data_IF_250804225856
#
_entry.id   IF_250804225856
#
_cell.length_a   1.000
_cell.length_b   1.000
_cell.length_c   1.000
_cell.angle_alpha   90.00
_cell.angle_beta   90.00
_cell.angle_gamma   90.00
#
_symmetry.space_group_name_H-M   'P 1'
#
loop_
_entity.id
_entity.type
_entity.pdbx_description
1 polymer ?
#
# COMPACT_ATOMS: atom_id res chain seq x y z
N UNK A 1 -0.39 6.67 38.94
CA UNK A 1 0.53 5.87 38.01
C UNK A 1 0.06 6.17 36.78
N UNK A 2 0.56 7.18 36.08
CA UNK A 2 -0.18 7.38 34.90
C UNK A 2 0.52 6.86 33.66
N UNK A 3 0.38 5.58 32.58
CA UNK A 3 1.13 4.47 32.22
C UNK A 3 1.04 5.55 31.08
N UNK A 4 2.51 6.15 30.58
CA UNK A 4 2.31 6.65 29.64
C UNK A 4 2.59 5.53 28.25
N UNK A 5 1.70 5.77 27.44
CA UNK A 5 1.89 4.67 26.11
C UNK A 5 2.64 5.27 25.65
N UNK A 6 3.79 5.17 25.10
CA UNK A 6 4.46 5.45 24.03
C UNK A 6 4.06 5.87 22.52
N UNK A 7 4.16 6.63 22.22
CA UNK A 7 3.84 7.48 20.99
C UNK A 7 3.88 6.43 19.58
N UNK A 8 4.48 5.76 19.55
CA UNK A 8 4.99 4.67 18.93
C UNK A 8 3.59 3.86 18.63
N UNK A 9 3.05 3.15 20.23
CA UNK A 9 2.02 2.71 19.87
C UNK A 9 0.68 2.79 19.55
N UNK A 10 0.71 4.58 19.72
CA UNK A 10 -0.30 5.37 19.56
C UNK A 10 -0.86 5.67 17.70
N UNK A 11 0.69 5.72 17.38
CA UNK A 11 0.59 5.90 15.81
C UNK A 11 0.59 4.10 14.70
N UNK A 12 0.62 3.34 15.12
CA UNK A 12 0.05 1.81 15.06
C UNK A 12 -0.96 1.72 15.33
N UNK A 13 -1.91 2.08 16.55
CA UNK A 13 -3.43 2.44 17.14
C UNK A 13 -3.91 2.98 15.96
N UNK A 14 -3.62 3.99 15.57
CA UNK A 14 -4.39 5.34 14.88
C UNK A 14 -4.25 4.41 12.94
N UNK A 15 -3.43 3.78 12.74
CA UNK A 15 -3.20 3.05 11.29
C UNK A 15 -3.81 1.69 11.53
N UNK A 16 -4.01 1.01 12.58
CA UNK A 16 -5.07 -0.01 12.51
C UNK A 16 -6.22 0.24 12.59
N UNK A 17 -6.63 1.59 13.32
CA UNK A 17 -8.19 2.03 13.63
C UNK A 17 -8.48 2.45 12.57
N UNK A 18 -7.88 3.33 11.53
CA UNK A 18 -8.23 4.00 10.18
C UNK A 18 -8.51 2.58 9.11
N UNK A 19 -7.41 1.87 9.24
CA UNK A 19 -7.50 0.51 8.63
C UNK A 19 -9.02 -0.69 9.22
N UNK A 20 -9.34 -0.32 10.24
CA UNK A 20 -10.65 -0.92 10.73
C UNK A 20 -12.05 -0.28 9.87
N UNK A 21 -11.64 1.28 9.86
CA UNK A 21 -12.60 2.34 9.35
C UNK A 21 -12.68 1.76 7.43
N UNK A 22 -11.43 1.38 7.06
CA UNK A 22 -11.39 0.82 6.01
C UNK A 22 -12.03 -0.20 5.06
N UNK A 23 -11.41 -0.95 6.00
CA UNK A 23 -12.82 -2.77 5.85
C UNK A 23 -13.87 -2.69 6.23
N UNK A 24 -14.26 -1.23 7.10
CA UNK A 24 -15.70 -1.25 6.63
C UNK A 24 -16.33 -0.68 5.64
N UNK A 25 -15.79 0.23 4.93
CA UNK A 25 -16.21 1.32 3.36
C UNK A 25 -15.50 -0.24 2.93
N UNK A 26 -14.87 -1.23 2.66
CA UNK A 26 -14.74 -2.50 1.42
C UNK A 26 -15.65 -3.00 2.04
N UNK A 27 -16.27 -3.41 3.01
CA UNK A 27 -17.59 -3.90 2.91
C UNK A 27 -18.52 -3.39 1.99
N UNK A 28 -18.56 -2.28 1.79
CA UNK A 28 -19.85 -1.14 0.94
C UNK A 28 -19.39 -0.98 -0.49
N UNK A 29 -18.07 -1.31 -0.52
CA UNK A 29 -17.04 -1.51 -1.66
C UNK A 29 -17.51 -2.88 -2.51
N UNK A 30 -17.14 -4.36 -1.40
CA UNK A 30 -18.35 -5.43 -1.84
C UNK A 30 -19.41 -5.60 -2.53
N UNK A 31 -20.50 -4.68 -1.75
CA UNK A 31 -21.58 -4.44 -2.45
C UNK A 31 -21.60 -3.98 -3.97
N UNK A 32 -21.08 -2.70 -4.46
CA UNK A 32 -20.56 -2.08 -5.74
C UNK A 32 -20.46 -2.89 -6.62
N UNK A 33 -19.34 -3.69 -5.98
CA UNK A 33 -18.56 -4.65 -7.23
C UNK A 33 -18.98 -5.62 -7.61
N UNK A 34 -19.88 -6.59 -6.75
CA UNK A 34 -20.60 -7.46 -6.80
C UNK A 34 -22.04 -6.98 -7.85
N UNK A 35 -22.18 -6.17 -8.26
CA UNK A 35 -23.21 -5.62 -9.06
C UNK A 35 -23.07 -4.65 -10.20
N UNK A 36 -21.69 -4.82 -10.77
CA UNK A 36 -21.27 -4.43 -12.38
C UNK A 36 -19.99 -5.17 -12.18
N UNK A 37 -19.54 -6.05 -12.89
CA UNK A 37 -18.75 -6.10 -13.68
C UNK A 37 -18.34 -7.51 -14.13
N UNK A 38 -18.87 -7.82 -15.76
CA UNK A 38 -18.03 -8.59 -16.57
C UNK A 38 -16.97 -9.00 -16.83
N UNK A 39 -15.91 -10.35 -17.34
CA UNK A 39 -14.66 -10.10 -17.24
C UNK A 39 -13.97 -9.23 -17.95
N UNK A 40 -14.86 -8.66 -19.08
CA UNK A 40 -14.16 -8.18 -19.85
C UNK A 40 -13.72 -6.81 -19.79
N UNK A 41 -14.19 -5.98 -18.70
CA UNK A 41 -13.89 -4.90 -18.06
C UNK A 41 -12.61 -4.61 -16.77
N UNK A 42 -12.47 -6.16 -16.58
CA UNK A 42 -11.71 -6.59 -15.32
C UNK A 42 -10.28 -7.14 -16.55
N UNK A 43 -10.17 -7.36 -17.59
CA UNK A 43 -9.61 -7.23 -18.35
C UNK A 43 -9.12 -5.47 -19.12
N UNK A 44 -10.05 -5.10 -18.93
CA UNK A 44 -9.66 -3.54 -19.62
C UNK A 44 -9.38 -2.66 -18.37
N UNK A 45 -9.31 -3.32 -17.09
CA UNK A 45 -8.51 -2.47 -16.25
C UNK A 45 -7.28 -3.12 -15.84
N UNK A 46 -6.92 -3.99 -16.48
CA UNK A 46 -5.43 -5.36 -16.94
C UNK A 46 -4.85 -4.31 -17.58
N UNK A 47 -5.57 -3.80 -18.97
CA UNK A 47 -4.42 -3.06 -20.32
C UNK A 47 -4.30 -1.97 -19.62
N UNK A 48 -5.21 -0.96 -19.14
CA UNK A 48 -5.17 0.47 -19.06
C UNK A 48 -4.10 1.38 -17.79
N UNK A 49 -3.25 0.30 -17.26
CA UNK A 49 -2.73 0.80 -16.13
C UNK A 49 -1.27 1.26 -16.50
N UNK A 50 -0.64 -0.01 -17.16
CA UNK A 50 0.63 0.66 -17.74
C UNK A 50 1.10 1.61 -18.63
N UNK A 51 0.14 1.87 -20.07
CA UNK A 51 0.10 3.28 -20.60
C UNK A 51 0.00 4.92 -20.12
N UNK A 52 -0.82 4.87 -18.97
CA UNK A 52 -0.87 6.37 -18.08
C UNK A 52 -0.19 6.56 -17.11
N UNK A 53 0.44 4.97 -16.76
CA UNK A 53 1.66 5.35 -15.09
C UNK A 53 3.04 5.69 -15.90
N UNK A 54 3.45 4.81 -16.73
CA UNK A 54 4.62 5.65 -17.19
C UNK A 54 4.94 6.80 -17.43
N UNK A 55 4.32 7.54 -18.38
CA UNK A 55 4.60 8.69 -18.54
C UNK A 55 4.35 9.69 -17.42
N UNK A 56 3.83 9.32 -16.51
CA UNK A 56 3.53 10.41 -15.32
C UNK A 56 4.37 9.93 -14.36
N UNK A 57 5.30 8.60 -14.15
CA UNK A 57 5.72 8.32 -13.14
C UNK A 57 7.05 9.38 -13.88
N UNK A 58 7.38 9.19 -15.00
CA UNK A 58 8.64 9.47 -15.44
C UNK A 58 8.80 11.07 -15.52
N UNK A 59 7.92 11.62 -15.60
CA UNK A 59 7.96 13.24 -15.62
C UNK A 59 7.69 13.92 -14.13
N UNK A 60 6.78 13.10 -13.24
CA UNK A 60 7.01 13.17 -11.98
C UNK A 60 8.63 13.34 -11.16
N UNK A 61 9.33 11.87 -11.34
CA UNK A 61 10.62 11.70 -10.88
C UNK A 61 11.62 12.79 -11.25
N UNK A 62 11.09 13.60 -12.27
CA UNK A 62 12.26 14.39 -13.13
C UNK A 62 12.02 15.94 -12.50
N UNK A 63 11.27 16.33 -12.28
CA UNK A 63 10.16 17.95 -11.63
C UNK A 63 10.24 18.49 -10.22
N UNK A 64 11.04 17.11 -9.36
CA UNK A 64 10.63 17.63 -7.89
C UNK A 64 12.43 17.74 -7.51
N UNK A 65 12.41 18.79 -6.36
CA UNK A 65 13.54 18.25 -5.45
C UNK A 65 12.83 17.72 -4.33
N UNK A 66 13.15 16.60 -4.50
CA UNK A 66 12.75 15.68 -3.33
C UNK A 66 14.24 15.44 -2.80
N UNK A 67 13.92 14.68 -1.67
CA UNK A 67 15.15 14.15 -1.03
C UNK A 67 15.35 12.52 -1.69
N UNK A 68 17.06 11.85 -2.21
CA UNK A 68 16.75 11.17 -3.19
C UNK A 68 16.33 9.59 -2.52
N UNK A 69 16.47 9.53 -1.34
CA UNK A 69 15.74 8.36 -0.65
C UNK A 69 14.16 8.16 -0.79
N UNK A 70 13.19 9.62 -0.85
CA UNK A 70 12.13 9.72 -0.99
C UNK A 70 11.45 9.21 -2.55
N UNK A 71 12.40 9.47 -3.31
CA UNK A 71 12.27 9.16 -4.75
C UNK A 71 11.91 7.39 -4.80
N UNK A 72 13.41 7.00 -4.26
CA UNK A 72 13.37 5.81 -4.13
C UNK A 72 12.27 4.52 -3.47
N UNK A 73 11.64 5.45 -2.11
CA UNK A 73 11.29 4.79 -1.68
C UNK A 73 9.92 4.15 -2.23
N UNK A 74 9.33 5.85 -3.33
CA UNK A 74 8.60 5.94 -4.11
C UNK A 74 8.25 4.98 -5.30
N UNK A 75 9.74 5.09 -6.25
CA UNK A 75 10.10 3.67 -7.44
C UNK A 75 10.09 2.14 -6.82
N UNK A 76 10.30 2.39 -5.30
CA UNK A 76 10.68 0.79 -4.78
C UNK A 76 8.51 0.24 -5.19
N UNK A 77 7.49 1.01 -4.25
CA UNK A 77 6.89 0.77 -4.07
C UNK A 77 5.84 0.26 -5.51
N UNK A 78 6.30 1.96 -6.38
CA UNK A 78 5.94 1.27 -8.20
C UNK A 78 5.89 0.05 -8.36
N UNK A 79 7.46 -0.22 -8.20
CA UNK A 79 7.96 -1.43 -8.87
C UNK A 79 7.13 -3.04 -7.67
N UNK A 80 7.39 -2.97 -6.82
CA UNK A 80 6.37 -4.39 -5.74
C UNK A 80 5.35 -4.13 -6.22
N UNK A 81 4.17 -3.31 -6.44
CA UNK A 81 2.99 -3.08 -7.36
C UNK A 81 2.71 -3.83 -8.50
N UNK A 82 3.78 -3.13 -9.50
CA UNK A 82 3.72 -4.19 -10.77
C UNK A 82 3.95 -5.47 -10.60
N UNK A 83 5.05 -6.34 -9.53
CA UNK A 83 5.37 -7.18 -9.57
C UNK A 83 4.25 -8.32 -9.19
N UNK A 84 3.22 -7.70 -8.00
CA UNK A 84 2.30 -7.54 -6.90
C UNK A 84 0.92 -8.00 -8.08
N UNK A 85 1.00 -7.17 -9.31
CA UNK A 85 0.12 -7.25 -10.26
C UNK A 85 0.41 -8.47 -11.10
N UNK A 86 1.68 -8.75 -11.53
CA UNK A 86 2.18 -9.72 -12.57
C UNK A 86 1.91 -11.45 -11.99
N UNK A 87 1.72 -11.14 -10.60
CA UNK A 87 2.11 -12.40 -9.95
C UNK A 87 -0.23 -12.62 -9.72
N UNK A 88 -1.03 -11.52 -9.81
CA UNK A 88 -2.58 -11.64 -9.91
C UNK A 88 -2.54 -12.79 -10.81
N UNK A 89 -2.20 -11.51 -12.47
CA UNK A 89 -2.64 -12.03 -13.49
C UNK A 89 -2.16 -13.92 -13.87
N UNK A 90 -0.82 -14.28 -12.99
CA UNK A 90 -0.46 -15.34 -13.09
C UNK A 90 -1.43 -16.39 -12.38
N UNK A 91 -1.64 -16.05 -10.91
CA UNK A 91 -2.92 -16.90 -9.78
C UNK A 91 -4.24 -16.58 -10.85
N UNK A 92 -4.93 -15.81 -11.67
CA UNK A 92 -6.53 -16.03 -12.27
C UNK A 92 -5.96 -17.20 -13.34
N UNK A 93 -4.93 -17.40 -14.15
CA UNK A 93 -4.63 -18.01 -15.25
C UNK A 93 -4.89 -19.82 -14.61
N UNK A 94 -3.90 -19.94 -13.45
CA UNK A 94 -3.76 -20.92 -12.74
C UNK A 94 -5.28 -21.33 -12.09
N UNK A 95 -6.14 -20.46 -11.58
CA UNK A 95 -7.45 -20.70 -11.12
C UNK A 95 -8.13 -20.77 -11.91
N UNK A 96 -8.31 -20.54 -12.99
CA UNK A 96 -9.42 -20.75 -14.36
C UNK A 96 -8.73 -22.10 -14.86
N UNK A 97 -7.67 -22.48 -14.89
CA UNK A 97 -7.06 -23.89 -15.20
C UNK A 97 -7.62 -24.96 -14.12
N UNK A 98 -7.29 -24.65 -12.89
CA UNK A 98 -7.64 -25.36 -11.74
C UNK A 98 -9.30 -25.57 -11.67
N UNK A 99 -10.08 -24.96 -12.08
CA UNK A 99 -11.34 -25.05 -12.07
C UNK A 99 -11.61 -26.00 -13.31
N UNK A 100 -11.18 -25.40 -14.73
CA UNK A 100 -11.46 -26.10 -15.31
C UNK A 100 -11.67 -27.93 -15.42
N UNK A 101 -10.17 -28.12 -14.56
CA UNK A 101 -9.76 -29.30 -14.16
C UNK A 101 -10.65 -30.02 -12.84
N UNK A 102 -10.77 -29.20 -12.58
CA UNK A 102 -12.24 -29.96 -11.35
C UNK A 102 -13.31 -30.13 -12.11
N UNK A 103 -14.10 -29.58 -12.95
CA UNK A 103 -14.80 -29.47 -14.10
C UNK A 103 -14.59 -31.24 -14.71
N UNK A 104 -13.36 -31.26 -15.25
CA UNK A 104 -12.96 -32.45 -16.21
C UNK A 104 -13.46 -33.83 -14.97
N UNK A 105 -12.69 -33.07 -13.87
CA UNK A 105 -12.65 -34.53 -12.33
C UNK A 105 -14.06 -34.68 -12.13
N UNK A 106 -15.03 -34.12 -12.26
CA UNK A 106 -16.44 -33.89 -11.86
C UNK A 106 -17.03 -35.08 -13.19
N UNK A 107 -16.54 -34.71 -14.19
CA UNK A 107 -17.44 -35.52 -15.28
C UNK A 107 -16.61 -37.37 -15.14
N UNK A 108 -15.36 -37.22 -14.68
CA UNK A 108 -15.25 -38.38 -14.41
C UNK A 108 -15.78 -39.00 -13.44
N UNK A 109 -15.78 -38.54 -12.19
CA UNK A 109 -16.44 -39.35 -11.03
C UNK A 109 -17.86 -39.51 -11.08
N UNK A 110 -18.39 -38.64 -11.88
CA UNK A 110 -19.76 -39.30 -12.20
C UNK A 110 -19.94 -40.53 -13.57
N UNK A 111 -18.90 -40.17 -14.38
CA UNK A 111 -18.90 -41.77 -15.23
C UNK A 111 -18.52 -42.71 -14.44
N UNK A 112 -17.71 -42.57 -13.80
CA UNK A 112 -17.86 -44.34 -12.38
C UNK A 112 -18.91 -44.57 -11.63
N UNK A 113 -19.57 -43.59 -11.55
CA UNK A 113 -20.48 -43.75 -10.47
C UNK A 113 -21.79 -44.41 -11.32
N UNK A 114 -22.21 -43.78 -12.85
CA UNK A 114 -23.05 -44.82 -13.69
C UNK A 114 -22.35 -45.81 -14.25
N UNK A 115 -20.87 -46.17 -14.49
CA UNK A 115 -20.74 -47.40 -14.52
C UNK A 115 -20.67 -48.86 -13.35
N UNK A 116 -20.96 -48.15 -12.56
CA UNK A 116 -21.19 -48.98 -10.86
C UNK A 116 -23.08 -49.36 -10.93
N UNK A 117 -23.44 -48.42 -11.35
CA UNK A 117 -25.13 -48.33 -10.91
C UNK A 117 -25.58 -49.60 -12.41
N UNK A 118 -24.99 -49.72 -13.15
CA UNK A 118 -24.86 -50.47 -14.29
C UNK A 118 -24.33 -51.41 -14.11
N UNK A 119 -24.87 -52.88 -13.93
CA UNK A 119 -24.05 -54.30 -13.51
C UNK A 119 -22.84 -54.48 -13.94
N UNK A 120 -22.46 -54.06 -14.70
CA UNK A 120 -21.09 -54.32 -15.79
C UNK A 120 -20.00 -54.20 -15.72
N UNK A 121 -18.75 -55.33 -15.44
CA UNK A 121 -18.23 -55.43 -15.30
C UNK A 121 -16.45 -54.76 -15.39
N UNK A 122 -17.45 -53.16 -15.93
CA UNK A 122 -16.36 -51.96 -16.41
C UNK A 122 -15.88 -50.99 -15.35
N UNK A 123 -16.14 -51.17 -14.31
CA UNK A 123 -15.73 -50.18 -13.41
C UNK A 123 -14.04 -50.12 -12.80
N UNK A 124 -14.00 -51.33 -12.49
CA UNK A 124 -12.31 -52.16 -12.46
C UNK A 124 -11.54 -50.79 -13.71
N UNK A 125 -11.43 -50.77 -14.95
CA UNK A 125 -11.11 -50.12 -15.96
C UNK A 125 -11.10 -48.89 -15.93
N UNK A 126 -12.13 -48.31 -15.73
CA UNK A 126 -12.55 -46.56 -16.18
C UNK A 126 -11.42 -46.20 -14.32
N UNK A 127 -10.89 -46.91 -13.32
CA UNK A 127 -10.13 -46.64 -12.43
C UNK A 127 -9.02 -46.21 -12.54
N UNK A 128 -8.24 -47.08 -13.98
CA UNK A 128 -6.86 -47.19 -14.21
C UNK A 128 -6.71 -46.12 -15.02
N UNK A 129 -7.49 -44.74 -15.06
CA UNK A 129 -6.65 -43.74 -15.68
C UNK A 129 -7.74 -42.34 -14.82
N UNK A 130 -7.13 -42.14 -13.74
CA UNK A 130 -6.97 -40.99 -12.88
C UNK A 130 -6.73 -40.30 -13.65
N UNK A 131 -7.26 -38.66 -13.85
CA UNK A 131 -6.64 -37.96 -14.28
C UNK A 131 -6.25 -36.92 -12.83
N UNK A 132 -4.60 -37.63 -12.83
CA UNK A 132 -4.13 -36.61 -12.07
C UNK A 132 -3.50 -35.13 -12.65
N UNK A 133 -3.74 -34.43 -11.74
CA UNK A 133 -3.98 -32.95 -11.62
C UNK A 133 -2.34 -31.95 -11.46
N UNK A 134 -1.83 -31.73 -12.91
CA UNK A 134 -0.12 -30.80 -12.28
C UNK A 134 -0.75 -29.50 -11.31
N UNK A 135 0.03 -29.62 -10.19
CA UNK A 135 -0.44 -28.30 -9.15
C UNK A 135 0.04 -27.65 -9.26
N UNK A 136 -0.65 -26.30 -10.19
CA UNK A 136 0.25 -25.03 -10.52
C UNK A 136 0.38 -24.27 -9.31
N UNK A 137 0.14 -24.29 -8.42
CA UNK A 137 0.47 -23.83 -6.67
C UNK A 137 1.53 -24.21 -5.82
N UNK A 138 2.17 -25.07 -6.60
CA UNK A 138 3.64 -25.75 -6.20
C UNK A 138 4.53 -24.56 -5.61
N UNK A 139 5.33 -25.02 -4.79
CA UNK A 139 6.31 -24.56 -3.87
C UNK A 139 6.63 -23.35 -4.69
N UNK A 140 7.18 -22.87 -5.86
CA UNK A 140 7.54 -21.68 -6.58
C UNK A 140 6.76 -20.48 -6.71
N UNK A 141 5.16 -20.95 -6.47
CA UNK A 141 4.53 -19.63 -6.05
C UNK A 141 4.19 -19.13 -4.57
N UNK A 142 4.74 -20.24 -3.50
CA UNK A 142 4.64 -20.07 -1.73
C UNK A 142 6.16 -18.80 -2.35
N UNK A 143 7.12 -19.18 -2.76
CA UNK A 143 8.35 -18.78 -2.63
C UNK A 143 8.04 -17.36 -3.20
N UNK A 144 7.57 -17.09 -4.07
CA UNK A 144 7.08 -15.78 -4.76
C UNK A 144 5.88 -14.44 -3.83
N UNK A 145 5.56 -15.30 -2.85
CA UNK A 145 4.84 -14.34 -2.14
C UNK A 145 5.25 -13.99 -0.70
N UNK A 146 6.17 -14.88 -0.50
CA UNK A 146 7.68 -14.85 0.71
C UNK A 146 8.35 -13.45 0.35
N UNK A 147 8.93 -13.45 -1.28
CA UNK A 147 9.22 -12.28 -1.48
C UNK A 147 8.73 -11.19 -1.73
N UNK A 148 7.60 -11.13 -2.53
CA UNK A 148 6.71 -9.74 -2.34
C UNK A 148 6.55 -9.21 -0.90
N UNK A 149 6.37 -10.50 0.21
CA UNK A 149 6.27 -9.93 1.19
C UNK A 149 6.70 -9.38 1.51
N UNK A 150 8.05 -9.80 1.72
CA UNK A 150 9.31 -9.24 2.17
C UNK A 150 9.39 -7.42 1.56
N UNK A 151 9.61 -7.72 0.22
CA UNK A 151 10.04 -6.39 -0.32
C UNK A 151 8.34 -5.58 0.30
N UNK A 152 7.40 -5.50 0.39
CA UNK A 152 6.36 -4.90 0.77
C UNK A 152 6.78 -4.43 2.45
N UNK A 153 7.31 -5.02 2.96
CA UNK A 153 7.55 -5.11 4.54
C UNK A 153 8.79 -3.78 4.68
N UNK A 154 9.26 -4.41 4.05
CA UNK A 154 11.47 -3.16 3.39
C UNK A 154 10.40 -1.94 3.30
N UNK A 155 9.37 -2.21 1.73
CA UNK A 155 8.79 -0.71 1.17
C UNK A 155 8.47 0.18 2.38
N UNK A 156 7.38 -0.49 3.20
CA UNK A 156 6.90 -0.19 4.52
C UNK A 156 7.86 0.53 5.60
N UNK A 157 8.85 -0.22 5.68
CA UNK A 157 9.74 0.36 6.91
C UNK A 157 10.66 1.94 6.22
N UNK A 158 10.48 1.40 4.69
CA UNK A 158 11.64 2.84 4.22
C UNK A 158 10.42 3.66 4.46
N UNK A 159 9.18 4.02 4.06
CA UNK A 159 7.95 5.01 4.01
C UNK A 159 8.05 5.62 5.39
N UNK A 160 7.81 4.97 6.81
CA UNK A 160 7.83 4.89 7.70
C UNK A 160 8.97 6.16 8.17
N UNK A 161 10.38 5.02 7.81
CA UNK A 161 11.78 5.76 8.27
C UNK A 161 11.27 7.28 7.38
N UNK A 162 11.45 7.38 6.19
CA UNK A 162 11.09 8.95 5.47
C UNK A 162 9.99 9.90 6.26
N UNK A 163 8.89 9.25 6.87
CA UNK A 163 7.63 10.04 7.38
C UNK A 163 8.25 10.49 8.67
N UNK A 164 9.29 9.93 9.16
CA UNK A 164 10.19 10.62 10.38
C UNK A 164 10.91 12.01 10.25
N UNK A 165 11.92 11.30 9.34
CA UNK A 165 12.53 12.30 9.00
C UNK A 165 12.07 13.65 8.06
N UNK A 166 10.79 13.95 7.68
CA UNK A 166 9.73 14.90 7.12
C UNK A 166 9.24 15.94 8.23
N UNK A 167 8.90 14.47 9.37
CA UNK A 167 8.39 15.46 10.41
C UNK A 167 9.66 15.68 11.29
N UNK A 168 10.55 15.12 11.62
CA UNK A 168 11.83 16.32 12.01
C UNK A 168 12.12 17.43 11.25
N UNK A 169 12.77 17.67 10.00
CA UNK A 169 12.24 18.58 9.01
C UNK A 169 11.21 19.84 9.44
N UNK A 170 10.18 19.07 9.68
CA UNK A 170 8.80 20.38 9.35
C UNK A 170 9.10 20.79 11.06
N UNK A 171 9.72 19.78 12.45
CA UNK A 171 9.39 20.81 13.76
C UNK A 171 10.70 22.06 13.46
N UNK A 172 11.74 21.38 13.01
CA UNK A 172 12.68 22.39 12.81
C UNK A 172 12.18 23.60 11.93
N UNK A 173 12.04 23.41 10.84
CA UNK A 173 11.30 24.77 10.10
C UNK A 173 10.79 25.55 10.80
N UNK A 174 9.29 24.58 11.61
CA UNK A 174 8.21 25.58 12.56
C UNK A 174 9.23 26.29 13.76
N UNK A 175 10.09 25.84 14.43
CA UNK A 175 11.39 26.13 14.98
C UNK A 175 11.89 27.85 14.69
N UNK A 176 12.42 27.43 13.46
CA UNK A 176 13.23 28.56 13.05
C UNK A 176 12.33 29.95 12.42
N UNK A 177 11.11 29.61 11.64
CA UNK A 177 10.06 30.30 11.91
C UNK A 177 9.43 31.34 13.21
N UNK A 178 8.71 30.48 14.16
CA UNK A 178 9.03 30.69 15.44
C UNK A 178 9.98 31.93 15.81
N UNK A 179 11.39 31.36 15.97
CA UNK A 179 12.32 32.29 16.58
C UNK A 179 12.19 33.71 15.70
N UNK A 180 12.28 33.54 14.30
CA UNK A 180 12.19 34.60 13.10
C UNK A 180 11.15 35.65 13.79
N UNK A 181 9.93 35.00 14.21
CA UNK A 181 8.80 35.81 14.55
C UNK A 181 9.08 36.51 16.24
N UNK A 182 9.87 36.11 16.85
CA UNK A 182 10.18 36.52 18.38
C UNK A 182 11.18 37.74 17.86
N UNK A 183 12.05 37.56 17.32
CA UNK A 183 13.19 38.54 16.95
C UNK A 183 12.69 39.54 15.96
N UNK A 184 12.02 39.74 15.42
CA UNK A 184 11.30 40.84 14.12
C UNK A 184 10.31 41.16 15.52
N UNK A 185 9.62 40.77 16.51
CA UNK A 185 9.21 41.60 17.75
C UNK A 185 9.52 41.69 18.57
N UNK A 186 10.57 41.69 19.25
CA UNK A 186 11.90 42.64 19.30
C UNK A 186 12.27 43.46 19.27
N UNK A 187 13.06 43.35 17.64
CA UNK A 187 13.43 44.39 16.61
C UNK A 187 12.68 45.87 16.64
N UNK A 188 11.04 45.09 16.33
CA UNK A 188 10.07 46.44 15.98
C UNK A 188 9.30 47.06 16.87
N UNK A 189 9.22 46.27 18.11
CA UNK A 189 9.10 46.24 19.67
C UNK A 189 9.62 47.42 20.52
N UNK A 190 11.29 47.57 20.43
CA UNK A 190 11.68 48.39 20.97
C UNK A 190 11.55 50.02 21.00
N UNK A 191 10.18 50.29 21.09
CA UNK A 191 9.93 51.99 21.35
C UNK A 191 8.72 52.63 21.74
N UNK A 192 8.08 51.22 22.84
CA UNK A 192 6.43 51.49 23.47
C UNK A 192 6.28 51.51 24.68
N UNK A 193 7.33 51.47 25.62
CA UNK A 193 7.72 51.46 26.78
C UNK A 193 8.32 52.23 27.40
N UNK A 194 8.28 53.75 26.91
CA UNK A 194 9.25 54.81 27.76
C UNK A 194 8.05 55.98 27.21
N UNK A 195 7.20 55.59 27.78
CA UNK A 195 6.09 57.20 28.55
C UNK A 195 5.22 56.63 29.35
N UNK A 196 6.06 56.93 30.48
CA UNK A 196 4.87 57.83 32.06
C UNK A 196 6.02 57.77 32.97
N UNK A 197 6.40 58.81 33.59
CA UNK A 197 7.04 58.65 35.08
C UNK A 197 8.46 59.05 34.83
N UNK A 198 8.47 60.33 35.11
CA UNK A 198 8.48 61.68 35.80
C UNK A 198 9.19 62.98 35.23
N UNK A 199 9.13 64.13 35.55
CA UNK A 199 9.39 65.28 35.44
C UNK A 199 10.77 65.31 36.78
N UNK A 200 11.42 66.21 36.93
CA UNK A 200 12.57 66.88 37.24
C UNK A 200 13.65 65.00 37.91
N UNK A 201 14.65 65.20 37.22
CA UNK A 201 16.12 65.43 37.35
C UNK A 201 17.00 65.90 35.91
N UNK A 202 17.34 66.84 35.64
CA UNK A 202 18.17 67.73 34.89
C UNK A 202 19.46 67.78 35.12
N UNK A 203 20.38 67.82 33.81
CA UNK A 203 21.99 67.58 34.08
C UNK A 203 22.74 66.64 33.26
N UNK A 204 22.18 65.26 32.80
CA UNK A 204 23.42 64.76 32.30
C UNK A 204 22.95 64.80 30.47
N UNK A 205 21.71 64.97 30.41
CA UNK A 205 21.42 65.25 28.61
C UNK A 205 21.64 66.04 27.77
N UNK A 206 22.68 67.17 28.58
CA UNK A 206 22.94 68.22 27.70
C UNK A 206 24.55 68.12 26.82
N UNK A 207 24.92 67.22 26.87
CA UNK A 207 26.33 66.10 26.48
C UNK A 207 25.60 65.49 25.23
N UNK A 208 24.57 65.44 24.56
CA UNK A 208 24.49 64.34 24.03
C UNK A 208 23.93 65.02 22.03
N UNK A 209 23.60 66.38 22.82
CA UNK A 209 22.76 67.17 21.62
C UNK A 209 23.54 68.25 20.57
N UNK A 210 24.73 68.42 20.53
CA UNK A 210 25.38 68.82 19.52
C UNK A 210 26.37 67.85 18.89
N UNK A 211 26.07 66.85 17.97
CA UNK A 211 26.56 66.05 17.05
C UNK A 211 25.55 65.15 16.40
N UNK A 212 24.61 65.66 16.12
CA UNK A 212 23.10 65.18 15.50
C UNK A 212 22.96 65.63 14.27
N UNK A 213 24.04 66.52 13.38
CA UNK A 213 23.70 67.38 12.36
C UNK A 213 24.47 67.01 11.10
N UNK A 214 25.22 66.04 11.33
CA UNK A 214 26.35 65.64 10.02
C UNK A 214 26.21 64.08 9.88
N UNK A 215 25.36 63.04 10.32
CA UNK A 215 25.20 61.61 10.20
C UNK A 215 23.90 61.36 10.26
N UNK A 216 22.99 62.35 9.13
CA UNK A 216 21.52 61.68 8.70
C UNK A 216 21.40 61.56 7.19
N UNK A 217 22.48 61.70 6.55
CA UNK A 217 22.45 61.60 4.74
C UNK A 217 23.83 60.12 4.32
N UNK A 218 24.25 59.07 5.08
CA UNK A 218 24.77 58.03 4.50
C UNK A 218 24.12 56.27 4.56
N UNK A 219 22.88 56.69 5.25
CA UNK A 219 22.58 55.22 5.03
C UNK A 219 21.01 54.47 4.68
N UNK A 220 20.23 55.06 3.73
CA UNK A 220 19.28 54.52 3.21
C UNK A 220 19.23 53.76 1.76
N UNK A 221 20.44 53.17 1.81
CA UNK A 221 20.91 51.72 0.88
C UNK A 221 20.68 50.38 1.28
N UNK A 222 21.30 50.07 2.52
CA UNK A 222 21.85 48.94 3.29
C UNK A 222 20.18 48.05 3.78
N UNK A 223 19.79 49.37 4.44
CA UNK A 223 18.20 48.81 5.17
C UNK A 223 17.06 48.36 4.21
N UNK A 224 16.95 49.04 2.50
CA UNK A 224 16.18 48.74 1.45
C UNK A 224 16.73 47.02 0.95
N UNK A 225 18.14 46.77 0.77
CA UNK A 225 18.47 45.33 0.60
C UNK A 225 18.19 44.47 1.50
N UNK A 226 18.19 44.48 2.74
CA UNK A 226 17.90 43.89 3.79
C UNK A 226 16.56 43.57 4.13
N UNK A 227 15.27 44.33 3.37
CA UNK A 227 14.00 44.08 3.16
C UNK A 227 13.58 43.43 2.61
N UNK A 228 14.40 43.62 1.16
CA UNK A 228 14.27 42.39 0.09
C UNK A 228 14.51 40.89 0.10
N UNK A 229 15.69 40.82 0.83
CA UNK A 229 16.11 39.53 1.18
C UNK A 229 15.28 39.02 2.23
N UNK A 230 14.49 39.51 2.92
CA UNK A 230 13.76 39.33 4.15
C UNK A 230 12.56 38.61 3.60
N UNK A 231 11.86 39.45 2.52
CA UNK A 231 10.44 38.96 1.88
C UNK A 231 10.87 37.95 0.78
N UNK A 232 12.22 37.30 0.34
CA UNK A 232 12.41 36.36 -0.51
C UNK A 232 12.50 35.42 0.49
N UNK A 233 13.42 35.69 1.77
CA UNK A 233 13.36 34.44 3.25
C UNK A 233 11.90 33.72 2.91
N UNK A 234 11.07 34.60 3.52
CA UNK A 234 9.60 34.27 4.29
C UNK A 234 9.04 33.66 2.92
N UNK A 235 9.35 33.80 1.74
CA UNK A 235 8.56 33.35 0.48
C UNK A 235 9.22 31.86 0.50
N UNK A 236 9.99 31.84 0.72
CA UNK A 236 11.12 30.21 0.49
C UNK A 236 10.94 29.41 2.08
N UNK A 237 10.50 30.27 3.35
CA UNK A 237 10.36 29.41 4.09
C UNK A 237 8.86 28.62 4.26
N UNK A 238 8.22 29.50 3.93
CA UNK A 238 6.69 29.02 3.76
C UNK A 238 6.74 27.79 2.35
N UNK A 239 7.21 27.90 1.30
CA UNK A 239 6.78 27.11 0.18
C UNK A 239 7.67 25.53 1.11
N UNK A 240 9.27 26.08 1.57
CA UNK A 240 9.71 24.55 2.04
C UNK A 240 8.64 23.76 2.71
N UNK A 241 8.14 24.93 3.92
CA UNK A 241 6.94 23.90 4.86
C UNK A 241 5.55 23.09 4.40
N UNK A 242 5.07 24.00 2.94
CA UNK A 242 4.49 23.39 2.27
C UNK A 242 4.64 22.41 1.49
N UNK A 243 5.57 22.13 1.21
CA UNK A 243 6.65 20.97 -0.01
C UNK A 243 6.99 19.41 1.28
N UNK A 244 7.04 19.65 2.79
CA UNK A 244 7.45 18.70 3.77
C UNK A 244 5.99 18.50 3.95
N UNK A 245 5.12 19.26 4.19
CA UNK A 245 3.55 18.67 4.53
C UNK A 245 2.99 17.59 3.44
N UNK A 246 2.99 18.12 2.16
CA UNK A 246 3.49 17.61 0.70
C UNK A 246 3.91 16.07 0.49
N UNK A 247 4.97 16.10 1.16
CA UNK A 247 5.39 14.90 0.96
C UNK A 247 4.96 14.02 2.54
N UNK A 248 4.78 14.52 3.34
CA UNK A 248 3.77 13.73 4.49
C UNK A 248 2.90 12.96 4.18
N UNK A 249 1.97 14.09 3.55
CA UNK A 249 0.72 13.31 3.12
C UNK A 249 0.84 12.22 2.11
N UNK A 250 1.87 12.60 1.17
CA UNK A 250 2.31 11.37 -0.32
C UNK A 250 3.28 10.36 0.87
N UNK A 251 3.76 9.97 1.75
CA UNK A 251 4.52 9.04 2.07
C UNK A 251 3.05 8.25 3.09
N UNK A 252 2.22 9.26 4.27
CA UNK A 252 1.08 8.38 4.75
C UNK A 252 0.35 7.32 3.51
N UNK A 253 -0.42 8.50 2.15
CA UNK A 253 -0.68 7.34 1.66
C UNK A 253 -0.14 6.29 1.03
N UNK A 254 1.38 6.29 0.68
CA UNK A 254 1.41 5.15 0.87
C UNK A 254 1.90 4.45 1.72
N UNK A 255 1.73 4.42 2.97
CA UNK A 255 2.08 3.92 4.14
C UNK A 255 0.43 2.62 4.34
N UNK A 256 -0.41 3.92 3.78
CA UNK A 256 -1.86 2.82 4.49
C UNK A 256 -1.54 2.04 2.89
N UNK A 257 -1.20 3.06 1.91
CA UNK A 257 -1.39 1.61 0.58
C UNK A 257 -0.28 0.38 1.11
N UNK A 258 0.59 0.54 1.18
CA UNK A 258 1.80 -0.69 1.57
C UNK A 258 1.12 -1.60 2.55
N UNK A 259 0.52 -1.00 3.79
CA UNK A 259 -0.30 -1.89 4.68
C UNK A 259 -1.37 -2.94 4.46
N UNK A 260 -2.49 -2.02 3.62
CA UNK A 260 -3.02 -2.83 3.00
C UNK A 260 -2.88 -4.01 2.21
N UNK A 261 -2.00 -3.44 1.44
CA UNK A 261 -1.45 -4.63 0.26
C UNK A 261 -0.90 -5.92 1.11
N UNK A 262 -0.15 -5.09 2.12
CA UNK A 262 0.48 -6.49 2.75
C UNK A 262 -0.29 -7.80 3.39
N UNK A 263 -1.54 -6.98 3.97
CA UNK A 263 -3.23 -8.09 4.95
C UNK A 263 -3.55 -8.79 3.67
N UNK A 264 -3.75 -8.13 2.40
CA UNK A 264 -4.44 -8.97 1.15
C UNK A 264 -3.66 -9.75 0.73
N UNK A 265 -2.15 -9.35 0.39
CA UNK A 265 -1.69 -10.60 0.42
C UNK A 265 -1.53 -11.92 1.17
N UNK A 266 -0.85 -11.73 2.19
CA UNK A 266 -1.42 -12.41 3.38
C UNK A 266 -2.27 -13.63 3.07
N UNK A 267 -3.74 -12.88 3.35
CA UNK A 267 -4.77 -13.67 2.84
C UNK A 267 -4.98 -14.49 1.57
N UNK A 268 -4.30 -14.06 0.18
CA UNK A 268 -4.24 -14.52 -0.71
C UNK A 268 -2.95 -15.72 -1.03
N UNK A 269 -2.03 -15.70 -0.19
CA UNK A 269 -1.14 -16.72 0.12
C UNK A 269 -2.05 -18.00 0.75
N UNK A 270 -1.98 -17.62 1.79
CA UNK A 270 -2.89 -18.24 2.78
C UNK A 270 -3.49 -19.02 1.71
N UNK A 271 -4.85 -18.66 1.00
CA UNK A 271 -5.36 -19.56 0.46
C UNK A 271 -5.14 -19.93 -0.78
N UNK A 272 -3.79 -19.72 -1.55
CA UNK A 272 -3.28 -20.21 -2.22
C UNK A 272 -2.42 -21.58 -1.68
N UNK A 273 -1.97 -21.64 -0.52
CA UNK A 273 -1.09 -22.80 0.20
C UNK A 273 -2.41 -23.68 0.67
N UNK A 274 -3.34 -23.67 0.88
CA UNK A 274 -4.77 -24.26 1.09
C UNK A 274 -4.72 -24.89 -0.24
N UNK A 275 -5.58 -24.32 -1.32
CA UNK A 275 -5.69 -24.74 -2.66
C UNK A 275 -4.62 -25.59 -2.92
N UNK A 276 -3.35 -25.67 -2.79
CA UNK A 276 -2.07 -26.57 -3.15
C UNK A 276 -2.08 -28.15 -2.29
N UNK A 277 -2.20 -27.44 -1.01
CA UNK A 277 -2.32 -28.52 -0.63
C UNK A 277 -3.59 -29.66 -0.40
N UNK A 278 -4.41 -29.12 -1.01
CA UNK A 278 -6.23 -29.46 -1.42
C UNK A 278 -5.52 -30.45 -2.59
N UNK A 279 -5.13 -29.55 -4.03
CA UNK A 279 -4.57 -30.58 -5.07
C UNK A 279 -3.58 -31.50 -4.66
N UNK A 280 -3.08 -31.68 -4.09
CA UNK A 280 -1.59 -32.43 -3.94
C UNK A 280 -2.02 -33.83 -2.66
N UNK A 281 -3.46 -33.69 -2.18
CA UNK A 281 -3.91 -34.43 -0.99
C UNK A 281 -4.90 -35.30 -2.46
N UNK A 282 -5.22 -34.50 -3.43
CA UNK A 282 -6.49 -35.37 -4.02
C UNK A 282 -5.72 -36.20 -5.14
N UNK A 283 -4.53 -35.71 -5.64
CA UNK A 283 -3.82 -36.54 -6.58
C UNK A 283 -3.62 -37.71 -6.06
N UNK A 284 -2.81 -37.66 -4.71
CA UNK A 284 -2.67 -38.65 -3.95
C UNK A 284 -3.68 -39.62 -3.55
N UNK A 285 -5.37 -39.07 -3.42
CA UNK A 285 -6.36 -40.13 -2.98
C UNK A 285 -6.77 -40.70 -4.64
N UNK A 286 -6.51 -39.87 -5.56
CA UNK A 286 -6.77 -40.36 -6.95
C UNK A 286 -5.82 -41.75 -7.44
N UNK A 287 -4.72 -41.39 -6.42
CA UNK A 287 -3.68 -43.04 -7.34
C UNK A 287 -3.77 -43.70 -5.97
N UNK A 288 -4.07 -43.86 -4.82
CA UNK A 288 -4.75 -44.56 -4.06
C UNK A 288 -5.71 -45.79 -4.66
N UNK A 289 -6.52 -44.91 -4.98
CA UNK A 289 -7.96 -45.50 -6.34
C UNK A 289 -7.54 -46.63 -7.02
N UNK A 290 -6.53 -46.06 -7.78
CA UNK A 290 -5.86 -46.65 -8.86
C UNK A 290 -5.35 -48.02 -8.47
N UNK A 291 -4.38 -48.05 -7.44
CA UNK A 291 -3.71 -48.89 -7.08
C UNK A 291 -4.63 -49.96 -6.28
N UNK A 292 -5.71 -50.11 -5.65
CA UNK A 292 -6.69 -50.46 -4.84
C UNK A 292 -7.98 -51.34 -5.40
N UNK A 293 -7.80 -50.58 -7.48
CA UNK A 293 -8.78 -50.99 -7.97
C UNK A 293 -9.55 -52.85 -8.19
N UNK A 294 -9.25 -53.36 -7.27
CA UNK A 294 -9.11 -54.87 -7.03
C UNK A 294 -10.31 -54.68 -6.45
N UNK A 295 -10.96 -53.64 -4.66
CA UNK A 295 -11.81 -54.12 -3.79
C UNK A 295 -12.96 -53.27 -3.95
N UNK A 296 -13.81 -53.32 -4.81
CA UNK A 296 -14.80 -52.36 -5.10
C UNK A 296 -15.60 -51.65 -4.18
N UNK A 297 -15.83 -52.11 -3.14
CA UNK A 297 -16.13 -51.66 -2.15
C UNK A 297 -15.34 -50.30 -1.28
N UNK A 298 -14.22 -50.84 -1.12
CA UNK A 298 -13.39 -50.07 -0.28
C UNK A 298 -12.99 -48.85 -1.80
N UNK A 299 -13.05 -48.80 -2.60
CA UNK A 299 -13.03 -48.02 -3.72
C UNK A 299 -14.29 -46.82 -3.89
N UNK A 300 -15.13 -47.42 -3.96
CA UNK A 300 -16.44 -46.63 -3.79
C UNK A 300 -16.51 -45.61 -2.81
N UNK A 301 -15.39 -45.72 -1.56
CA UNK A 301 -15.92 -45.11 -0.27
C UNK A 301 -14.86 -43.81 -0.57
N UNK A 302 -13.75 -44.81 -1.13
CA UNK A 302 -12.27 -43.63 -1.52
C UNK A 302 -13.01 -42.68 -2.89
N UNK A 303 -13.56 -42.92 -3.95
CA UNK A 303 -14.46 -42.21 -4.97
C UNK A 303 -14.77 -41.37 -3.92
N UNK A 304 -15.83 -41.49 -3.21
CA UNK A 304 -16.80 -40.91 -2.28
C UNK A 304 -16.00 -39.21 -1.49
N UNK A 305 -15.07 -39.39 -0.91
CA UNK A 305 -14.14 -39.32 -0.36
C UNK A 305 -13.37 -38.10 -0.78
N UNK A 306 -12.40 -38.17 -1.97
CA UNK A 306 -12.39 -37.93 -3.10
C UNK A 306 -13.31 -36.56 -3.89
N UNK A 307 -14.25 -37.24 -4.06
CA UNK A 307 -15.73 -35.60 -3.72
C UNK A 307 -15.43 -35.16 -3.07
N UNK A 308 -15.92 -35.33 -2.15
CA UNK A 308 -15.84 -34.08 -1.16
C UNK A 308 -14.47 -33.39 -1.08
N UNK A 309 -13.67 -33.73 -1.02
CA UNK A 309 -12.53 -32.90 -1.85
C UNK A 309 -12.27 -32.07 -2.08
N UNK A 310 -12.45 -32.67 -3.78
CA UNK A 310 -12.60 -31.80 -4.65
C UNK A 310 -13.51 -30.94 -4.47
N UNK A 311 -15.03 -30.79 -3.93
CA UNK A 311 -15.75 -30.13 -3.67
C UNK A 311 -15.50 -28.78 -2.98
N UNK A 312 -14.56 -29.29 -2.07
CA UNK A 312 -13.84 -28.33 -0.55
C UNK A 312 -12.82 -27.63 -1.64
N UNK A 313 -12.40 -27.82 -2.15
CA UNK A 313 -10.60 -27.45 -3.07
C UNK A 313 -11.48 -26.58 -3.86
N UNK A 314 -12.76 -26.75 -4.96
CA UNK A 314 -13.26 -25.81 -5.80
C UNK A 314 -13.90 -24.55 -4.92
N UNK A 315 -14.40 -24.85 -3.86
CA UNK A 315 -14.76 -23.74 -3.35
C UNK A 315 -14.13 -22.58 -2.34
N UNK A 316 -12.37 -23.02 -2.40
CA UNK A 316 -11.10 -22.38 -2.43
C UNK A 316 -10.96 -22.09 -3.64
N UNK A 317 -10.86 -22.46 -4.72
CA UNK A 317 -9.96 -21.71 -5.93
C UNK A 317 -11.11 -20.24 -6.47
N UNK A 318 -12.76 -20.60 -6.02
CA UNK A 318 -13.78 -19.93 -6.34
C UNK A 318 -13.51 -18.25 -4.59
N UNK A 319 -12.97 -18.71 -4.01
CA UNK A 319 -13.01 -18.23 -2.91
C UNK A 319 -11.75 -17.15 -3.05
N UNK A 320 -10.43 -17.47 -3.52
CA UNK A 320 -8.94 -17.50 -3.69
C UNK A 320 -9.37 -16.02 -5.42
N UNK A 321 -10.01 -16.90 -5.85
CA UNK A 321 -10.54 -15.87 -6.98
C UNK A 321 -10.89 -14.74 -6.70
N UNK A 322 -12.22 -14.57 -5.84
CA UNK A 322 -12.71 -13.11 -5.28
C UNK A 322 -11.41 -12.32 -4.67
N UNK A 323 -10.77 -13.18 -3.75
CA UNK A 323 -9.96 -12.50 -2.85
C UNK A 323 -8.41 -11.95 -4.13
N UNK A 324 -7.82 -12.38 -4.64
CA UNK A 324 -6.83 -12.14 -6.25
C UNK A 324 -7.51 -10.69 -6.56
N UNK A 325 -8.78 -11.08 -6.88
CA UNK A 325 -9.96 -9.53 -7.64
C UNK A 325 -9.69 -8.32 -6.77
N UNK A 326 -9.88 -8.64 -5.57
CA UNK A 326 -10.09 -7.74 -4.42
C UNK A 326 -8.74 -7.21 -4.53
N UNK A 327 -7.68 -8.05 -4.56
CA UNK A 327 -6.19 -7.63 -4.41
C UNK A 327 -6.04 -6.84 -5.07
N UNK A 328 -5.77 -7.02 -6.66
CA UNK A 328 -5.74 -6.83 -7.34
C UNK A 328 -6.25 -5.17 -7.68
N UNK A 329 -7.41 -5.04 -7.69
CA UNK A 329 -8.33 -3.62 -7.08
C UNK A 329 -7.78 -3.22 -6.46
N UNK A 330 -7.20 -3.52 -4.99
CA UNK A 330 -6.90 -2.37 -4.00
C UNK A 330 -5.46 -2.06 -4.63
N UNK A 331 -4.65 -2.80 -4.84
CA UNK A 331 -3.15 -2.40 -5.88
C UNK A 331 -3.52 -1.58 -6.69
N UNK A 332 -4.77 -0.99 -7.67
CA UNK A 332 -4.77 -0.13 -8.53
C UNK A 332 -5.06 0.85 -7.83
N UNK A 333 -6.50 0.73 -7.09
CA UNK A 333 -6.71 2.11 -6.49
C UNK A 333 -5.44 3.18 -5.65
N UNK A 334 -4.62 1.95 -4.77
CA UNK A 334 -3.19 2.56 -3.99
C UNK A 334 -2.57 3.59 -4.62
N UNK A 335 -2.43 2.36 -6.29
CA UNK A 335 -1.36 3.34 -6.94
C UNK A 335 -1.97 5.18 -7.64
N UNK A 336 -3.42 4.81 -7.93
CA UNK A 336 -3.95 5.88 -8.10
C UNK A 336 -3.99 7.10 -7.54
N UNK A 337 -4.77 6.98 -6.12
CA UNK A 337 -4.42 7.81 -4.80
C UNK A 337 -3.10 8.28 -4.56
N UNK A 338 -1.58 7.20 -4.92
CA UNK A 338 -0.44 7.81 -4.49
C UNK A 338 0.13 8.63 -5.80
N UNK A 339 -0.61 8.33 -7.29
CA UNK A 339 -0.64 9.18 -8.20
C UNK A 339 -1.13 10.57 -8.17
N UNK A 340 -2.40 10.76 -7.44
CA UNK A 340 -3.22 11.84 -7.40
C UNK A 340 -2.75 12.66 -6.31
N UNK A 341 -2.07 12.20 -5.23
CA UNK A 341 -1.05 12.88 -3.87
C UNK A 341 0.00 13.38 -4.72
N UNK A 342 0.15 12.74 -5.71
CA UNK A 342 1.92 13.44 -6.03
C UNK A 342 1.79 14.25 -7.02
N UNK A 343 0.61 14.30 -8.12
CA UNK A 343 -0.03 15.20 -8.63
C UNK A 343 -0.47 16.18 -8.55
N UNK A 344 -1.09 16.38 -7.62
CA UNK A 344 -1.65 17.77 -6.87
C UNK A 344 -0.30 19.03 -7.39
N UNK A 345 -0.92 19.88 -7.48
CA UNK A 345 -0.04 21.39 -8.13
C UNK A 345 -0.67 22.30 -6.38
N UNK A 346 -0.10 22.76 -6.39
CA UNK A 346 -0.01 24.52 -5.45
C UNK A 346 -0.75 25.55 -6.37
#
# INVERSE_FOLDING_TARGET
MEMHTPARAKEALDIEQEYSSMLRTQSNARFLFKKHQTEEEMEALLETPEDIISPVLHNILMRRRTSSEIERAMAEYFEASTEAIEICRQLLRDIKNTQSNYKSMDNFLASITDSTASTSASAPTALKSFPVTSNPFCTKNRSNFGHIHDKYSSILQSIRSSHRRVAKKLKIVKAVKNLSRALLVVACGGAAAAAAIGAASHLLFLGFLIGAAAAGLLLPIALKKRIAAKATKGKRSSETMSSLLRLQEQLDTAAKGTYVLGQDLDTVSSLVARLSDGIDRENAMARCCEERSGERSSVMEMVNELRKSCSSSKRIADELEEHVCLFLATIYKARVLLIQEISKKS
#
